data_IF_224910110158
#
_entry.id   IF_224910110158
#
_cell.length_a   1.000
_cell.length_b   1.000
_cell.length_c   1.000
_cell.angle_alpha   90.00
_cell.angle_beta   90.00
_cell.angle_gamma   90.00
#
_symmetry.space_group_name_H-M   'P 1'
#
loop_
_entity.id
_entity.type
_entity.pdbx_description
1 polymer ?
#
# COMPACT_ATOMS: atom_id res chain seq x y z
N UNK A 1 -7.76 -13.11 -29.00
CA UNK A 1 -8.58 -14.15 -28.02
C UNK A 1 -8.92 -13.26 -26.88
N UNK A 2 -9.95 -12.93 -26.57
CA UNK A 2 -10.82 -12.08 -25.98
C UNK A 2 -10.67 -12.46 -24.16
N UNK A 3 -10.12 -12.39 -23.23
CA UNK A 3 -10.11 -12.87 -21.95
C UNK A 3 -11.81 -12.46 -21.52
N UNK A 4 -12.67 -13.75 -21.17
CA UNK A 4 -13.69 -13.87 -21.02
C UNK A 4 -14.51 -13.07 -19.56
N UNK A 5 -14.96 -12.22 -19.14
CA UNK A 5 -15.36 -11.29 -17.92
C UNK A 5 -16.31 -11.80 -16.60
N UNK A 6 -16.13 -13.54 -16.59
CA UNK A 6 -17.08 -14.41 -16.07
C UNK A 6 -16.32 -15.21 -14.95
N UNK A 7 -15.61 -14.49 -13.98
CA UNK A 7 -15.52 -14.92 -12.63
C UNK A 7 -15.03 -13.45 -11.72
N UNK A 8 -16.67 -13.08 -11.35
CA UNK A 8 -16.16 -12.26 -10.03
C UNK A 8 -17.74 -12.29 -9.25
N UNK A 9 -17.36 -12.60 -7.46
CA UNK A 9 -17.36 -11.81 -6.77
C UNK A 9 -16.63 -12.56 -5.65
N UNK A 10 -15.76 -13.97 -5.93
CA UNK A 10 -14.72 -14.33 -4.85
C UNK A 10 -13.50 -13.92 -4.58
N UNK A 11 -12.94 -12.47 -5.08
CA UNK A 11 -11.73 -12.18 -4.88
C UNK A 11 -11.41 -11.13 -4.16
N UNK A 12 -12.54 -10.49 -3.90
CA UNK A 12 -12.15 -9.32 -2.61
C UNK A 12 -11.63 -10.15 -1.00
N UNK A 13 -12.07 -11.51 -1.15
CA UNK A 13 -11.63 -11.59 0.04
C UNK A 13 -10.55 -12.46 0.21
N UNK A 14 -9.59 -12.35 -0.82
CA UNK A 14 -8.61 -13.27 -1.16
C UNK A 14 -7.34 -12.25 -0.53
N UNK A 15 -7.49 -10.94 -0.82
CA UNK A 15 -6.80 -10.17 -0.78
C UNK A 15 -6.59 -9.55 0.95
N UNK A 16 -8.26 -9.81 1.62
CA UNK A 16 -8.35 -9.76 3.24
C UNK A 16 -7.57 -10.83 4.09
N UNK A 17 -8.10 -11.86 3.56
CA UNK A 17 -7.44 -13.10 4.54
C UNK A 17 -6.09 -13.00 3.74
N UNK A 18 -5.66 -12.80 2.51
CA UNK A 18 -3.61 -12.99 2.40
C UNK A 18 -3.18 -11.84 3.92
N UNK A 19 -3.81 -10.74 3.57
CA UNK A 19 -2.78 -9.48 4.93
C UNK A 19 -3.03 -9.98 6.22
N UNK A 20 -4.35 -10.43 6.45
CA UNK A 20 -4.54 -10.96 7.83
C UNK A 20 -3.72 -11.93 8.07
N UNK A 21 -3.73 -13.21 7.46
CA UNK A 21 -3.05 -13.97 7.59
C UNK A 21 -1.54 -13.88 7.93
N UNK A 22 -1.00 -13.25 6.82
CA UNK A 22 0.43 -12.81 7.14
C UNK A 22 0.63 -12.07 8.43
N UNK A 23 0.11 -10.71 8.80
CA UNK A 23 -0.16 -9.89 9.98
C UNK A 23 -0.50 -10.62 11.24
N UNK A 24 -1.29 -11.84 10.79
CA UNK A 24 -1.07 -12.58 12.05
C UNK A 24 -0.08 -13.62 12.55
N UNK A 25 1.05 -13.80 11.54
CA UNK A 25 1.98 -14.84 11.89
C UNK A 25 2.97 -14.21 13.21
N UNK A 26 3.01 -12.70 13.42
CA UNK A 26 3.99 -12.43 14.39
C UNK A 26 3.36 -11.76 15.31
N UNK A 27 4.25 -12.14 16.49
CA UNK A 27 3.78 -10.92 18.00
C UNK A 27 4.95 -9.92 17.49
N UNK A 28 4.00 -8.06 17.68
CA UNK A 28 4.26 -7.56 17.37
C UNK A 28 5.15 -6.50 18.63
N UNK A 29 6.14 -5.96 18.11
CA UNK A 29 7.14 -5.02 19.19
C UNK A 29 5.79 -4.07 19.79
N UNK A 30 5.98 -3.56 21.30
CA UNK A 30 5.13 -2.48 21.79
C UNK A 30 6.16 -1.18 21.17
N UNK A 31 7.32 -1.36 21.07
CA UNK A 31 8.02 -0.04 20.58
C UNK A 31 8.21 0.19 19.58
N UNK A 32 7.81 1.69 19.50
CA UNK A 32 7.80 2.27 17.77
C UNK A 32 8.48 1.87 16.87
N UNK A 33 9.97 2.49 17.38
CA UNK A 33 10.88 2.49 16.49
C UNK A 33 11.33 0.41 16.06
N UNK A 34 10.89 -0.43 17.26
CA UNK A 34 11.35 -2.13 16.70
C UNK A 34 10.13 -2.24 16.34
N UNK A 35 8.83 -2.07 16.11
CA UNK A 35 7.92 -2.51 15.55
C UNK A 35 7.89 -1.72 13.90
N UNK A 36 8.58 -1.16 13.44
CA UNK A 36 8.69 -0.35 12.10
C UNK A 36 9.76 -1.27 11.53
N UNK A 37 11.01 -1.40 12.21
CA UNK A 37 11.92 -2.72 11.49
C UNK A 37 11.35 -3.68 11.41
N UNK A 38 11.14 -4.50 12.43
CA UNK A 38 10.38 -5.78 12.47
C UNK A 38 9.07 -6.00 11.29
N UNK A 39 8.31 -5.20 10.75
CA UNK A 39 6.82 -4.39 10.19
C UNK A 39 7.54 -5.09 8.84
N UNK A 40 8.38 -3.97 8.63
CA UNK A 40 9.08 -3.96 6.86
C UNK A 40 9.94 -4.88 6.57
N UNK A 41 10.62 -5.85 7.86
CA UNK A 41 11.41 -7.19 7.57
C UNK A 41 10.87 -7.99 7.36
N UNK A 42 9.41 -8.23 7.94
CA UNK A 42 8.28 -9.71 7.78
C UNK A 42 7.26 -9.08 6.47
N UNK A 43 6.68 -7.71 5.99
CA UNK A 43 6.47 -7.64 4.84
C UNK A 43 7.02 -8.16 3.76
N UNK A 44 8.21 -7.11 3.51
CA UNK A 44 9.42 -7.70 2.38
C UNK A 44 9.21 -9.03 2.29
N UNK A 45 9.37 -10.52 2.93
CA UNK A 45 9.82 -11.49 2.63
C UNK A 45 8.07 -12.00 2.08
N UNK A 46 6.88 -11.23 2.15
CA UNK A 46 5.73 -11.61 1.35
C UNK A 46 5.19 -10.87 0.49
N UNK A 47 5.94 -9.93 0.11
CA UNK A 47 5.68 -9.12 -1.49
C UNK A 47 5.35 -9.84 -2.87
N UNK A 48 6.45 -11.07 -2.81
CA UNK A 48 5.37 -11.52 -3.92
C UNK A 48 4.57 -12.12 -3.96
N UNK A 49 4.34 -12.46 -2.92
CA UNK A 49 2.90 -13.27 -2.25
C UNK A 49 1.79 -11.86 -2.95
N UNK A 50 1.96 -10.98 -2.01
CA UNK A 50 0.88 -9.85 -1.92
C UNK A 50 0.79 -9.39 -3.48
N UNK A 51 2.10 -9.43 -4.44
CA UNK A 51 2.33 -8.67 -5.65
C UNK A 51 1.25 -9.92 -6.32
N UNK A 52 1.14 -11.49 -6.42
CA UNK A 52 0.28 -11.94 -7.16
C UNK A 52 -1.03 -12.32 -7.18
N UNK A 53 -1.42 -11.51 -5.89
CA UNK A 53 -3.19 -10.88 -5.15
C UNK A 53 -3.50 -9.67 -5.79
N UNK A 54 -2.45 -8.92 -5.72
CA UNK A 54 -2.69 -7.17 -6.44
C UNK A 54 -2.67 -6.92 -8.05
N UNK A 55 -3.30 -7.93 -8.59
CA UNK A 55 -2.99 -7.57 -9.96
C UNK A 55 -3.93 -6.64 -10.85
N UNK A 56 -4.56 -6.12 -10.09
CA UNK A 56 -5.51 -4.57 -10.02
C UNK A 56 -5.64 -3.92 -9.79
N UNK A 57 -5.92 -2.79 -10.03
CA UNK A 57 -5.70 -1.31 -9.20
C UNK A 57 -7.03 -1.55 -8.06
N UNK A 58 -8.16 -2.39 -7.90
CA UNK A 58 -9.00 -2.21 -7.27
C UNK A 58 -8.39 -3.46 -6.26
N UNK A 59 -7.50 -4.45 -6.45
CA UNK A 59 -7.17 -5.35 -5.63
C UNK A 59 -5.93 -4.38 -4.26
N UNK A 60 -5.53 -3.70 -5.28
CA UNK A 60 -4.19 -2.65 -4.81
C UNK A 60 -5.44 -1.98 -3.37
N UNK A 61 -6.18 -0.89 -4.09
CA UNK A 61 -6.74 -0.55 -3.42
C UNK A 61 -6.96 -1.04 -2.02
N UNK A 62 -7.47 -2.43 -1.43
CA UNK A 62 -8.24 -2.86 -0.70
C UNK A 62 -6.98 -3.25 -0.16
N UNK A 63 -5.78 -3.64 -0.67
CA UNK A 63 -4.93 -3.75 0.28
C UNK A 63 -4.43 -2.45 1.29
N UNK A 64 -4.60 -1.01 0.41
CA UNK A 64 -4.31 0.07 0.74
C UNK A 64 -4.90 0.17 2.32
N UNK A 65 -6.36 0.33 1.72
CA UNK A 65 -6.99 0.14 2.80
C UNK A 65 -6.72 -0.87 3.98
N UNK A 66 -6.32 -2.04 3.98
CA UNK A 66 -6.17 -2.75 5.00
C UNK A 66 -4.82 -2.49 5.78
N UNK A 67 -4.30 -2.01 4.74
CA UNK A 67 -2.98 -1.34 5.77
C UNK A 67 -3.53 -0.17 6.50
N UNK A 68 -4.03 0.59 6.39
CA UNK A 68 -4.77 1.56 6.87
C UNK A 68 -5.41 1.50 8.23
N UNK A 69 -6.63 0.79 8.14
CA UNK A 69 -7.24 0.10 9.30
C UNK A 69 -6.40 -0.53 10.27
N UNK A 70 -5.36 -1.12 9.90
CA UNK A 70 -4.77 -2.31 10.72
C UNK A 70 -3.36 -1.25 11.66
N UNK A 71 -2.91 -0.24 10.54
CA UNK A 71 -2.26 0.99 11.04
C UNK A 71 -3.20 2.16 12.52
N UNK A 72 -4.39 1.95 12.14
CA UNK A 72 -5.25 2.57 12.72
C UNK A 72 -5.32 1.76 13.93
N UNK A 73 -6.14 0.27 13.87
CA UNK A 73 -6.08 0.05 14.95
C UNK A 73 -5.18 -0.70 16.15
N UNK A 74 -3.76 -0.09 15.29
CA UNK A 74 -2.80 -0.82 16.52
C UNK A 74 -1.96 1.00 16.67
N UNK A 75 -2.08 1.16 17.46
CA UNK A 75 -1.36 2.63 17.92
C UNK A 75 0.44 2.53 17.79
N UNK A 76 1.23 1.17 18.27
CA UNK A 76 2.44 1.33 17.59
C UNK A 76 2.78 1.33 16.30
N UNK A 77 1.56 1.07 15.05
CA UNK A 77 1.88 0.79 13.78
C UNK A 77 1.24 2.13 12.89
N UNK A 78 0.72 3.04 14.04
CA UNK A 78 0.53 4.77 13.86
C UNK A 78 1.41 5.72 12.69
N UNK A 79 2.80 5.28 13.09
CA UNK A 79 3.76 5.98 12.10
C UNK A 79 4.21 5.36 11.36
N UNK A 80 4.03 3.87 11.37
CA UNK A 80 4.67 2.80 9.97
C UNK A 80 3.61 3.10 8.76
N UNK A 81 2.97 3.42 8.63
CA UNK A 81 1.74 3.00 7.39
C UNK A 81 2.56 4.00 6.11
N UNK A 82 3.11 5.13 6.17
CA UNK A 82 3.63 5.77 5.30
C UNK A 82 5.30 4.24 4.71
N UNK A 83 5.87 3.72 5.71
CA UNK A 83 7.22 3.28 5.45
C UNK A 83 6.25 1.59 5.18
N UNK A 84 5.53 1.18 5.34
CA UNK A 84 4.75 -0.35 4.82
C UNK A 84 4.63 0.20 3.03
N UNK A 85 3.75 1.43 3.16
CA UNK A 85 3.08 1.96 1.57
C UNK A 85 4.36 2.04 0.49
N UNK A 86 5.66 2.73 0.90
CA UNK A 86 6.98 2.84 0.39
C UNK A 86 7.25 1.36 0.41
N UNK A 87 7.18 0.65 1.09
CA UNK A 87 7.61 -0.78 1.01
C UNK A 87 7.33 -1.56 -0.21
N UNK A 88 6.02 -1.52 -0.25
CA UNK A 88 4.77 -1.90 -1.37
C UNK A 88 4.95 -1.08 -2.77
N UNK A 89 5.25 -0.06 -2.86
CA UNK A 89 5.24 0.87 -4.05
C UNK A 89 6.82 0.33 -4.78
N UNK A 90 8.00 0.02 -3.94
CA UNK A 90 8.99 -0.19 -4.21
C UNK A 90 9.37 -1.44 -4.78
N UNK A 91 8.08 -2.11 -4.18
CA UNK A 91 8.21 -3.74 -4.70
C UNK A 91 6.97 -4.30 -5.70
N UNK A 92 6.83 -3.11 -6.20
CA UNK A 92 5.53 -3.47 -7.33
C UNK A 92 4.04 -3.60 -7.01
N UNK A 93 3.80 -4.10 -5.34
CA UNK A 93 2.74 -4.36 -5.33
C UNK A 93 1.89 -3.45 -5.07
N UNK A 94 2.04 -2.20 -4.86
CA UNK A 94 1.48 -1.12 -4.81
C UNK A 94 1.32 0.34 -6.05
N UNK A 95 0.61 0.38 -6.90
CA UNK A 95 0.94 1.50 -8.32
C UNK A 95 0.80 2.70 -7.95
N UNK A 96 1.41 3.57 -8.32
CA UNK A 96 1.56 4.94 -8.33
C UNK A 96 0.10 5.43 -8.37
N UNK A 97 -0.63 5.05 -9.28
CA UNK A 97 -2.17 5.29 -9.81
C UNK A 97 -2.83 5.28 -8.07
N UNK A 98 -2.65 3.70 -7.88
CA UNK A 98 -3.76 3.39 -6.98
C UNK A 98 -3.16 4.33 -5.27
N UNK A 99 -1.54 4.69 -4.90
CA UNK A 99 -1.35 5.61 -4.14
C UNK A 99 -2.23 7.02 -4.13
N UNK A 100 -1.97 8.05 -5.17
CA UNK A 100 -2.83 9.05 -5.67
C UNK A 100 -3.68 8.99 -5.60
N UNK A 101 -4.43 7.87 -6.12
CA UNK A 101 -6.09 8.12 -6.16
C UNK A 101 -6.46 7.72 -4.29
N UNK A 102 -5.80 6.47 -3.50
CA UNK A 102 -6.03 6.36 -1.93
C UNK A 102 -6.38 7.91 -1.37
N UNK A 103 -5.00 8.82 -1.74
CA UNK A 103 -4.65 9.91 -1.48
C UNK A 103 -6.08 10.95 -1.39
N UNK A 104 -6.31 10.54 -3.05
CA UNK A 104 -7.11 12.21 -3.08
C UNK A 104 -8.96 11.63 -2.88
N UNK A 105 -9.18 10.42 -2.60
CA UNK A 105 -10.50 9.88 -2.30
C UNK A 105 -10.92 8.37 -1.82
N UNK A 106 -9.68 7.75 -2.42
CA UNK A 106 -9.75 6.37 -2.16
C UNK A 106 -9.37 5.85 -0.40
N UNK A 107 -9.40 6.94 0.52
CA UNK A 107 -9.38 6.59 1.37
C UNK A 107 -10.00 6.14 2.91
N UNK A 108 -10.02 5.68 3.53
CA UNK A 108 -10.99 5.08 4.81
C UNK A 108 -10.93 6.75 5.79
N UNK A 109 -12.30 6.29 6.49
CA UNK A 109 -12.44 7.67 7.50
C UNK A 109 -11.53 7.58 8.59
N UNK A 110 -10.97 5.90 8.93
CA UNK A 110 -9.87 5.34 10.22
C UNK A 110 -8.61 6.33 10.20
N UNK A 111 -8.55 7.44 11.42
CA UNK A 111 -6.84 8.06 11.25
C UNK A 111 -6.68 8.93 9.61
N UNK A 112 -8.14 9.30 8.96
CA UNK A 112 -8.07 10.03 7.59
C UNK A 112 -6.96 10.65 7.65
N UNK A 113 -7.02 12.50 8.61
CA UNK A 113 -6.61 13.47 9.13
C UNK A 113 -4.61 12.86 8.92
N UNK A 114 -4.61 11.99 9.91
CA UNK A 114 -3.02 11.53 10.86
C UNK A 114 -2.75 10.99 9.33
N UNK A 115 -2.96 10.00 8.48
CA UNK A 115 -2.52 9.54 7.61
C UNK A 115 -2.52 9.74 6.17
N UNK A 116 -3.08 10.83 5.75
CA UNK A 116 -3.04 11.84 4.75
C UNK A 116 -1.98 13.01 4.87
N UNK A 117 -1.64 13.66 6.34
CA UNK A 117 -0.68 14.51 6.51
C UNK A 117 0.63 13.33 6.47
N UNK A 118 0.95 12.13 6.84
CA UNK A 118 2.40 11.49 6.70
C UNK A 118 2.19 11.40 5.30
N UNK A 119 1.49 11.29 4.30
CA UNK A 119 1.87 10.86 2.92
C UNK A 119 2.27 11.72 2.52
N UNK A 120 1.68 13.18 2.73
CA UNK A 120 2.13 14.52 1.59
C UNK A 120 3.38 14.40 1.08
N UNK A 121 4.08 14.60 1.94
CA UNK A 121 5.79 14.06 1.39
C UNK A 121 6.17 13.72 0.09
N UNK A 122 5.46 12.31 0.51
CA UNK A 122 5.43 11.15 -0.34
C UNK A 122 4.80 11.29 -1.64
N UNK A 123 3.58 11.65 -1.61
CA UNK A 123 2.70 12.13 -3.22
C UNK A 123 3.34 13.32 -3.17
N UNK A 124 3.86 14.26 -3.16
CA UNK A 124 4.97 15.35 -3.31
C UNK A 124 5.88 14.75 -4.47
N UNK A 125 6.38 13.95 -3.68
CA UNK A 125 7.55 13.68 -4.47
C UNK A 125 7.29 12.10 -5.74
N UNK A 126 6.42 11.54 -5.69
CA UNK A 126 5.34 11.00 -6.73
C UNK A 126 4.79 11.42 -8.02
N UNK A 127 4.30 12.98 -7.71
CA UNK A 127 3.65 13.58 -8.43
C UNK A 127 5.04 14.12 -9.43
N UNK A 128 5.92 14.69 -8.56
CA UNK A 128 7.32 15.29 -9.31
C UNK A 128 8.17 14.95 -9.92
N UNK A 129 8.06 13.14 -9.87
CA UNK A 129 8.82 12.18 -10.24
C UNK A 129 8.02 12.16 -12.05
N UNK A 130 7.29 12.44 -12.14
CA UNK A 130 6.58 12.67 -13.79
C UNK A 130 7.07 13.37 -14.39
N UNK A 131 6.96 15.12 -13.88
CA UNK A 131 7.62 15.96 -14.39
C UNK A 131 8.47 16.30 -15.02
N UNK A 132 9.92 15.58 -14.28
CA UNK A 132 11.25 15.56 -14.88
C UNK A 132 11.57 14.69 -15.80
N UNK A 133 10.69 13.67 -15.93
CA UNK A 133 10.98 12.44 -16.79
C UNK A 133 10.09 13.31 -18.23
N UNK A 134 9.07 14.09 -18.18
CA UNK A 134 8.36 14.49 -19.76
C UNK A 134 8.93 15.82 -20.25
N UNK A 135 10.08 16.58 -19.82
CA UNK A 135 10.70 17.55 -19.87
C UNK A 135 12.14 17.30 -20.78
N UNK A 136 12.21 16.17 -21.42
CA UNK A 136 13.47 15.42 -21.78
C UNK A 136 13.67 15.05 -23.27
N UNK A 137 12.39 15.68 -24.13
CA UNK A 137 12.23 14.66 -25.66
C UNK A 137 12.29 16.40 -26.25
N UNK A 138 13.09 17.48 -26.33
CA UNK A 138 12.55 18.11 -27.20
C UNK A 138 14.00 18.83 -27.32
N UNK A 139 15.57 18.69 -28.09
CA UNK A 139 16.36 18.89 -28.87
C UNK A 139 17.46 17.65 -29.33
N UNK A 140 17.42 17.20 -30.22
CA UNK A 140 18.34 17.33 -31.32
C UNK A 140 18.18 16.70 -32.73
#
# INVERSE_FOLDING_TARGET
MAKSPAFMPAFLGIDLFVWTTVMSQVEWNKKEELVAEQALKHLKQYTPLFEAFTTVARSELVLMLKTQEFCYGNMNFMKVFQKIILLFYKTDVLSEEVILKWYKEGHSVKGKMMFLDQMKKFIEWLQNAEEESESGEDED
#
